data_IF_289940663210
#
_entry.id   IF_289940663210
#
_cell.length_a   1.000
_cell.length_b   1.000
_cell.length_c   1.000
_cell.angle_alpha   90.00
_cell.angle_beta   90.00
_cell.angle_gamma   90.00
#
_symmetry.space_group_name_H-M   'P 1'
#
loop_
_entity.id
_entity.type
_entity.pdbx_description
1 polymer ?
#
# COMPACT_ATOMS: atom_id res chain seq x y z
N UNK A 1 11.91 -38.59 77.76
CA UNK A 1 12.50 -38.97 76.68
C UNK A 1 11.51 -38.31 75.59
N UNK A 2 11.92 -36.96 75.96
CA UNK A 2 11.02 -36.12 74.90
C UNK A 2 11.32 -36.13 73.37
N UNK A 3 10.41 -36.28 72.71
CA UNK A 3 10.45 -36.09 70.77
C UNK A 3 9.64 -34.89 70.55
N UNK A 4 10.67 -34.04 69.88
CA UNK A 4 10.14 -32.80 69.00
C UNK A 4 9.46 -33.40 68.06
N UNK A 5 8.23 -32.70 67.65
CA UNK A 5 8.00 -32.89 66.35
C UNK A 5 8.25 -31.69 65.11
N UNK A 6 8.89 -31.95 63.92
CA UNK A 6 9.11 -30.96 63.35
C UNK A 6 7.98 -30.47 62.55
N UNK A 7 7.28 -29.74 62.35
CA UNK A 7 6.40 -29.14 61.79
C UNK A 7 6.93 -28.64 60.10
N UNK A 8 6.37 -29.37 58.98
CA UNK A 8 6.34 -29.31 57.58
C UNK A 8 5.63 -27.77 57.21
N UNK A 9 6.63 -27.04 56.44
CA UNK A 9 5.77 -25.95 56.08
C UNK A 9 5.35 -26.46 54.69
N UNK A 10 4.11 -26.33 54.29
CA UNK A 10 3.80 -26.57 53.14
C UNK A 10 4.10 -25.17 52.21
N UNK A 11 4.47 -25.41 51.00
CA UNK A 11 4.83 -24.36 49.95
C UNK A 11 3.68 -24.62 49.10
N UNK A 12 2.85 -23.03 49.14
CA UNK A 12 2.40 -22.59 48.07
C UNK A 12 2.21 -22.98 46.24
N UNK A 13 1.66 -23.40 45.86
CA UNK A 13 1.87 -23.38 44.47
C UNK A 13 2.06 -21.69 44.08
N UNK A 14 3.20 -21.41 43.28
CA UNK A 14 3.05 -20.11 42.47
C UNK A 14 2.16 -20.21 40.56
N UNK A 15 1.26 -18.96 41.37
CA UNK A 15 0.03 -18.57 39.94
C UNK A 15 1.02 -18.20 38.49
N UNK A 16 1.49 -18.88 37.61
CA UNK A 16 1.85 -18.90 36.51
C UNK A 16 0.67 -17.87 36.22
N UNK A 17 0.79 -16.81 36.37
CA UNK A 17 -0.38 -15.49 35.66
C UNK A 17 0.37 -15.31 34.52
N UNK A 18 -1.09 -15.65 33.37
CA UNK A 18 -0.91 -16.15 32.20
C UNK A 18 -0.41 -14.56 31.40
N UNK A 19 0.65 -14.78 30.49
CA UNK A 19 0.79 -13.65 29.67
C UNK A 19 -0.25 -13.79 28.51
N UNK A 20 -1.28 -13.45 28.42
CA UNK A 20 -2.16 -13.99 27.48
C UNK A 20 -3.21 -12.75 26.77
N UNK A 21 -2.58 -11.75 27.42
CA UNK A 21 -4.66 -10.64 27.83
C UNK A 21 -4.31 -9.37 27.43
N UNK A 22 -3.02 -8.93 26.69
CA UNK A 22 -2.71 -7.36 26.83
C UNK A 22 -2.43 -7.02 25.54
N UNK A 23 -2.88 -7.19 24.25
CA UNK A 23 -3.11 -6.28 23.00
C UNK A 23 -3.83 -6.39 22.05
N UNK A 24 -4.87 -5.73 22.88
CA UNK A 24 -6.14 -4.92 22.27
C UNK A 24 -5.56 -3.70 22.05
N UNK A 25 -5.23 -3.07 21.09
CA UNK A 25 -4.82 -1.57 20.59
C UNK A 25 -6.36 -0.80 20.83
N UNK A 26 -6.25 -0.51 21.92
CA UNK A 26 -7.42 0.38 21.90
C UNK A 26 -6.62 2.27 21.71
N UNK A 27 -6.89 2.12 20.21
CA UNK A 27 -6.56 3.81 19.47
C UNK A 27 -7.96 4.05 19.56
N UNK A 28 -8.30 4.90 20.13
CA UNK A 28 -9.31 5.71 20.40
C UNK A 28 -8.65 6.65 18.80
N UNK A 29 -9.68 6.84 17.65
CA UNK A 29 -9.52 7.33 16.71
C UNK A 29 -10.59 8.81 17.18
N UNK A 30 -9.82 9.28 17.61
CA UNK A 30 -11.01 10.68 17.59
C UNK A 30 -10.96 11.49 16.72
N UNK A 31 -11.23 10.99 14.98
CA UNK A 31 -10.77 12.34 14.27
C UNK A 31 -11.82 12.47 13.56
N UNK A 32 -12.57 13.75 13.37
CA UNK A 32 -13.82 13.83 12.59
C UNK A 32 -13.82 13.78 11.01
N UNK A 33 -13.00 12.89 10.63
CA UNK A 33 -12.74 12.65 9.41
C UNK A 33 -12.07 11.73 9.16
N UNK A 34 -12.96 10.51 8.55
CA UNK A 34 -12.41 9.38 8.16
C UNK A 34 -10.96 9.38 7.94
N UNK A 35 -9.78 8.53 8.31
CA UNK A 35 -8.57 8.32 8.51
C UNK A 35 -8.11 7.55 6.90
N UNK A 36 -7.40 7.81 5.90
CA UNK A 36 -6.44 7.32 5.02
C UNK A 36 -5.49 7.02 5.62
N UNK A 37 -5.55 5.35 5.24
CA UNK A 37 -3.96 4.79 5.47
C UNK A 37 -3.45 4.59 3.84
N UNK A 38 -2.47 4.96 3.76
CA UNK A 38 -1.76 5.41 2.89
C UNK A 38 -0.37 4.06 2.82
N UNK A 39 -0.36 2.59 2.09
CA UNK A 39 0.30 1.66 2.51
C UNK A 39 1.04 1.78 1.25
N UNK A 40 2.77 1.63 1.41
CA UNK A 40 3.57 2.16 0.66
C UNK A 40 4.82 0.80 0.41
N UNK A 41 4.17 0.14 -0.50
CA UNK A 41 5.51 -1.44 -0.67
C UNK A 41 6.68 -0.80 -0.81
N UNK A 42 7.44 -1.45 -0.37
CA UNK A 42 9.06 -0.80 -0.54
C UNK A 42 10.04 -2.66 -0.82
N UNK A 43 11.34 -2.02 -1.10
CA UNK A 43 12.47 -3.03 -1.18
C UNK A 43 13.59 -2.46 -1.17
N UNK A 44 14.51 -2.43 -0.41
CA UNK A 44 15.53 -1.93 -1.01
C UNK A 44 16.04 -0.57 -1.57
N UNK A 45 15.29 0.18 -1.81
CA UNK A 45 15.08 1.66 -2.37
C UNK A 45 14.75 2.77 -1.76
N UNK A 46 15.94 3.09 -0.57
CA UNK A 46 15.43 4.29 0.01
C UNK A 46 15.61 5.58 -0.57
N UNK A 47 16.55 5.37 -1.39
CA UNK A 47 16.70 6.96 -2.04
C UNK A 47 14.65 7.27 -2.83
N UNK A 48 14.62 6.43 -3.48
CA UNK A 48 12.87 6.63 -4.08
C UNK A 48 12.11 6.55 -2.61
N UNK A 49 12.04 5.36 -2.09
CA UNK A 49 11.32 5.81 -0.73
C UNK A 49 11.40 7.21 -0.01
N UNK A 50 12.30 7.61 0.11
CA UNK A 50 12.40 9.08 0.73
C UNK A 50 11.97 10.27 -0.49
N UNK A 51 12.01 9.80 -1.68
CA UNK A 51 11.19 11.32 -2.47
C UNK A 51 9.64 10.83 -2.49
N UNK A 52 9.27 9.62 -2.26
CA UNK A 52 8.36 9.44 -1.78
C UNK A 52 7.18 9.80 -0.45
N UNK A 53 7.89 9.75 0.24
CA UNK A 53 7.59 9.96 1.93
C UNK A 53 7.58 11.61 1.62
N UNK A 54 8.77 12.67 1.03
CA UNK A 54 9.02 14.05 0.89
C UNK A 54 7.50 14.49 0.35
N UNK A 55 7.32 13.97 -1.02
CA UNK A 55 5.82 14.24 -1.51
C UNK A 55 4.94 14.21 -0.63
N UNK A 56 4.42 13.09 -0.13
CA UNK A 56 3.32 12.65 0.92
C UNK A 56 3.46 14.24 2.22
N UNK A 57 4.94 13.86 2.83
CA UNK A 57 4.57 14.88 3.66
C UNK A 57 4.45 16.39 3.22
N UNK A 58 4.44 16.54 1.92
CA UNK A 58 3.97 17.88 1.47
C UNK A 58 2.41 18.31 0.51
N UNK A 59 1.66 16.90 1.13
CA UNK A 59 0.25 16.90 0.67
C UNK A 59 -0.59 17.78 1.08
N UNK A 60 -1.90 18.12 0.63
CA UNK A 60 -3.05 19.66 0.95
C UNK A 60 -3.67 18.77 2.03
N UNK A 61 -3.90 17.63 2.21
CA UNK A 61 -4.76 16.83 2.75
C UNK A 61 -3.74 15.95 3.60
N UNK A 62 -4.11 16.50 5.21
CA UNK A 62 -3.07 16.19 6.51
C UNK A 62 -4.03 14.65 7.11
N UNK A 63 -4.90 14.52 6.72
CA UNK A 63 -6.11 13.32 7.49
C UNK A 63 -5.73 12.31 6.98
N UNK A 64 -4.60 11.60 7.24
CA UNK A 64 -3.97 10.51 6.55
C UNK A 64 -2.58 9.74 7.78
N UNK A 65 -2.54 8.66 7.56
CA UNK A 65 -1.29 8.01 8.17
C UNK A 65 -0.47 7.31 6.97
N UNK A 66 0.38 6.88 7.59
CA UNK A 66 1.32 6.30 6.52
C UNK A 66 1.76 4.87 7.00
N UNK A 67 1.63 3.44 6.37
CA UNK A 67 2.61 2.59 6.51
C UNK A 67 3.45 1.98 5.59
N UNK A 68 4.50 1.71 5.93
CA UNK A 68 5.75 0.95 5.10
C UNK A 68 5.08 -0.43 5.09
N UNK A 69 4.90 -0.92 4.27
CA UNK A 69 5.31 -2.23 4.51
C UNK A 69 6.38 -2.68 3.11
N UNK A 70 7.40 -3.01 4.13
CA UNK A 70 8.76 -3.59 3.92
C UNK A 70 8.80 -5.01 3.57
N UNK A 71 8.99 -5.58 2.06
CA UNK A 71 9.59 -6.77 1.66
C UNK A 71 10.75 -7.21 2.03
N UNK A 72 11.40 -6.89 3.50
CA UNK A 72 12.64 -7.23 3.73
C UNK A 72 13.92 -6.56 3.47
N UNK A 73 13.35 -5.56 3.42
CA UNK A 73 15.21 -4.60 3.10
C UNK A 73 15.34 -4.63 4.13
N UNK A 74 17.44 -4.27 4.03
CA UNK A 74 18.35 -3.97 4.80
C UNK A 74 17.66 -2.74 5.84
N UNK A 75 18.61 -2.31 7.21
CA UNK A 75 18.64 -1.51 8.17
C UNK A 75 18.38 -0.67 7.72
N UNK A 76 19.08 0.28 6.45
CA UNK A 76 18.55 1.46 5.91
C UNK A 76 17.30 2.29 5.97
N UNK A 77 16.45 1.36 5.45
CA UNK A 77 15.05 1.70 5.14
C UNK A 77 14.95 2.20 6.41
N UNK A 78 14.56 0.95 7.81
CA UNK A 78 13.87 1.51 9.07
C UNK A 78 14.80 2.80 9.37
N UNK A 79 16.33 3.12 9.13
CA UNK A 79 16.74 4.18 9.70
C UNK A 79 16.53 5.52 9.00
N UNK A 80 16.05 5.25 7.49
CA UNK A 80 15.51 6.19 6.48
C UNK A 80 14.61 6.77 7.48
N UNK A 81 13.36 5.84 7.94
CA UNK A 81 11.88 6.42 8.52
C UNK A 81 11.94 7.24 9.14
N UNK A 82 13.05 7.19 10.62
CA UNK A 82 13.24 7.45 11.96
C UNK A 82 12.87 8.85 11.99
N UNK A 83 13.41 9.85 11.19
CA UNK A 83 13.57 11.24 10.89
C UNK A 83 11.84 11.47 10.51
N UNK A 84 11.17 10.63 9.63
CA UNK A 84 9.97 11.04 9.46
C UNK A 84 8.63 10.78 10.16
N UNK A 85 8.80 10.52 11.11
CA UNK A 85 7.92 10.14 12.41
C UNK A 85 7.52 11.19 12.80
N UNK A 86 7.63 12.18 12.56
CA UNK A 86 6.66 13.43 12.97
C UNK A 86 6.54 14.51 12.25
N UNK A 87 6.35 13.94 10.79
CA UNK A 87 5.82 13.87 9.49
C UNK A 87 4.89 14.11 9.35
N UNK A 88 3.85 13.15 10.23
CA UNK A 88 2.89 12.34 9.41
C UNK A 88 2.25 12.12 11.05
N UNK A 89 0.66 11.90 10.59
CA UNK A 89 -0.62 11.55 11.91
C UNK A 89 0.11 10.14 12.39
N UNK A 90 0.66 9.19 11.57
CA UNK A 90 0.84 7.87 11.88
C UNK A 90 2.10 7.68 10.96
N UNK A 91 3.29 7.13 11.10
CA UNK A 91 4.55 6.40 10.11
C UNK A 91 4.40 5.09 11.32
N UNK A 92 3.72 4.03 10.33
CA UNK A 92 3.82 2.61 10.90
C UNK A 92 5.02 2.01 9.57
N UNK A 93 6.33 0.70 10.29
CA UNK A 93 6.75 0.37 9.29
C UNK A 93 6.88 -1.47 9.79
N UNK A 94 5.96 -2.05 8.55
CA UNK A 94 5.69 -3.20 8.63
C UNK A 94 7.14 -3.84 7.99
N UNK A 95 7.95 -4.88 8.67
CA UNK A 95 8.87 -5.51 7.73
C UNK A 95 8.94 -7.34 8.00
N UNK A 96 9.30 -7.88 7.01
CA UNK A 96 9.30 -9.21 7.49
C UNK A 96 10.99 -9.54 6.48
N UNK A 97 11.17 -11.08 7.26
CA UNK A 97 12.19 -11.19 6.57
C UNK A 97 12.06 -11.69 4.91
N UNK A 98 13.49 -11.17 4.23
CA UNK A 98 13.09 -11.39 2.67
C UNK A 98 13.42 -13.09 2.19
N UNK A 99 12.32 -13.24 1.34
CA UNK A 99 12.19 -14.53 1.39
C UNK A 99 11.02 -14.69 -0.45
N UNK A 100 11.86 -14.02 -0.89
CA UNK A 100 11.74 -13.73 -2.27
C UNK A 100 10.59 -12.67 -2.52
N UNK A 101 10.50 -12.73 -3.74
CA UNK A 101 9.42 -11.08 -4.06
C UNK A 101 8.11 -12.05 -3.08
N UNK A 102 7.43 -11.34 -2.11
CA UNK A 102 6.01 -11.26 -1.09
C UNK A 102 5.40 -10.23 -1.03
N UNK A 103 5.21 -9.50 -2.17
CA UNK A 103 4.37 -8.13 -1.72
C UNK A 103 2.98 -8.45 -0.85
N UNK A 104 1.94 -8.99 -1.51
CA UNK A 104 0.57 -9.51 -1.35
C UNK A 104 0.74 -9.84 0.25
N UNK A 105 1.50 -10.74 0.94
CA UNK A 105 1.92 -10.69 2.14
C UNK A 105 2.75 -9.66 3.21
N UNK A 106 3.40 -8.91 2.49
CA UNK A 106 3.41 -7.73 3.29
C UNK A 106 2.53 -6.66 3.47
N UNK A 107 1.94 -6.65 2.07
CA UNK A 107 0.57 -5.73 2.00
C UNK A 107 -0.36 -5.96 3.15
N UNK A 108 -0.83 -7.18 3.00
CA UNK A 108 -1.62 -7.37 3.99
C UNK A 108 -1.40 -7.83 5.71
N UNK A 109 -0.17 -7.78 5.88
CA UNK A 109 0.63 -7.61 7.19
C UNK A 109 0.17 -5.87 7.40
N UNK A 110 0.60 -5.01 6.67
CA UNK A 110 -0.04 -3.68 6.60
C UNK A 110 -1.07 -2.86 6.96
N UNK A 111 -2.19 -3.89 6.05
CA UNK A 111 -3.54 -3.56 5.91
C UNK A 111 -4.06 -3.70 7.24
N UNK A 112 -3.34 -5.00 8.14
CA UNK A 112 -3.80 -5.23 9.67
C UNK A 112 -3.36 -4.36 10.72
N UNK A 113 -2.19 -3.47 10.43
CA UNK A 113 -1.74 -2.35 11.49
C UNK A 113 -2.27 -1.31 10.79
N UNK A 114 -2.78 -1.20 9.84
CA UNK A 114 -3.27 0.29 9.49
C UNK A 114 -4.86 0.52 10.25
N UNK A 115 -5.52 1.79 10.81
CA UNK A 115 -6.18 2.50 11.06
C UNK A 115 -7.15 3.41 9.80
N UNK A 116 -6.85 3.28 9.17
CA UNK A 116 -8.23 4.12 8.42
C UNK A 116 -8.96 2.98 7.54
N UNK A 117 -10.31 4.23 7.05
CA UNK A 117 -11.00 3.19 6.74
C UNK A 117 -11.06 3.52 5.11
N UNK A 118 -9.80 4.38 4.33
CA UNK A 118 -9.98 3.57 3.13
C UNK A 118 -8.16 3.63 3.23
N UNK A 119 -7.79 1.94 2.40
CA UNK A 119 -6.33 1.82 2.48
C UNK A 119 -6.14 2.68 1.37
N UNK A 120 -5.03 3.31 0.56
CA UNK A 120 -4.54 3.77 -0.49
C UNK A 120 -3.14 2.95 -0.63
N UNK A 121 -3.48 2.56 -1.95
CA UNK A 121 -1.56 1.45 -1.90
C UNK A 121 -1.15 2.52 -2.70
N UNK A 122 0.43 2.48 -2.52
CA UNK A 122 1.62 3.34 -3.50
C UNK A 122 3.21 2.38 -3.05
N UNK A 123 3.20 2.21 -4.34
CA UNK A 123 4.65 2.00 -4.77
C UNK A 123 6.08 2.70 -4.03
N UNK A 124 6.63 2.09 -3.59
CA UNK A 124 7.90 3.17 -2.81
C UNK A 124 8.79 3.41 -3.79
N UNK A 125 8.29 3.66 -5.46
CA UNK A 125 9.11 4.64 -6.46
C UNK A 125 7.91 5.52 -7.24
N UNK A 126 6.91 5.63 -6.50
CA UNK A 126 5.64 6.11 -7.31
C UNK A 126 5.61 7.36 -6.01
N UNK A 127 5.76 8.54 -6.85
CA UNK A 127 5.75 10.13 -5.74
C UNK A 127 4.29 10.80 -6.41
N UNK A 128 4.09 11.09 -5.00
CA UNK A 128 2.52 11.32 -5.14
C UNK A 128 2.12 13.09 -5.32
N UNK A 129 1.52 13.16 -6.83
CA UNK A 129 1.13 15.16 -6.67
C UNK A 129 0.32 15.45 -5.99
N UNK A 130 0.89 16.92 -5.03
CA UNK A 130 0.41 17.27 -4.04
C UNK A 130 -1.02 17.35 -3.52
N UNK A 131 -2.25 16.83 -4.08
CA UNK A 131 -3.44 16.50 -3.77
C UNK A 131 -3.89 15.25 -4.15
N UNK A 132 -3.37 14.29 -4.37
CA UNK A 132 -3.12 13.04 -4.29
C UNK A 132 -4.46 12.28 -2.97
N UNK A 133 -3.72 12.51 -1.88
CA UNK A 133 -4.88 12.08 -0.46
C UNK A 133 -6.11 12.89 -0.70
N UNK A 134 -5.69 14.22 -0.85
CA UNK A 134 -7.52 15.07 -1.26
C UNK A 134 -8.15 14.57 -2.23
N UNK A 135 -7.69 13.60 -3.66
CA UNK A 135 -8.41 13.33 -4.57
C UNK A 135 -8.73 11.96 -4.68
N UNK A 136 -7.98 10.88 -3.96
CA UNK A 136 -8.66 10.00 -2.85
C UNK A 136 -9.52 10.31 -2.40
N UNK A 137 -9.42 10.93 -1.24
CA UNK A 137 -10.86 11.15 -0.23
C UNK A 137 -12.28 12.02 -1.14
N UNK A 138 -12.42 12.34 -2.14
CA UNK A 138 -13.12 13.39 -3.17
C UNK A 138 -13.65 11.70 -4.10
N UNK A 139 -12.55 11.04 -4.08
CA UNK A 139 -13.26 9.81 -5.38
C UNK A 139 -14.29 8.69 -4.17
N UNK A 140 -13.13 8.51 -2.69
CA UNK A 140 -14.05 7.60 -2.38
C UNK A 140 -15.43 7.53 -2.02
N UNK A 141 -15.76 6.30 -1.84
CA UNK A 141 -17.53 6.11 -1.84
C UNK A 141 -17.73 4.13 -1.33
N UNK A 142 -18.82 4.10 -1.00
CA UNK A 142 -18.95 2.83 -0.59
C UNK A 142 -19.31 1.84 -1.54
N UNK A 143 -18.35 0.77 -1.75
CA UNK A 143 -18.70 -0.42 -2.62
C UNK A 143 -18.14 0.01 -4.19
N UNK A 144 -17.21 0.92 -3.93
CA UNK A 144 -16.64 1.45 -5.39
C UNK A 144 -14.70 1.68 -4.58
N UNK A 145 -14.11 0.63 -5.46
CA UNK A 145 -12.49 1.15 -5.58
C UNK A 145 -11.96 1.67 -6.28
N UNK A 146 -11.00 3.23 -6.17
CA UNK A 146 -10.49 3.73 -6.87
C UNK A 146 -9.35 3.27 -7.76
N UNK A 147 -9.65 3.26 -8.97
CA UNK A 147 -7.86 2.94 -10.18
C UNK A 147 -7.26 4.10 -10.22
N UNK A 148 -6.51 4.53 -9.96
CA UNK A 148 -5.47 5.46 -10.06
C UNK A 148 -4.80 5.26 -11.86
N UNK A 149 -3.67 5.82 -11.97
CA UNK A 149 -2.41 5.55 -13.10
C UNK A 149 -1.24 6.35 -12.79
N UNK A 150 0.26 5.78 -13.54
CA UNK A 150 0.77 6.34 -13.29
C UNK A 150 1.37 7.18 -14.31
N UNK A 151 2.86 7.36 -14.66
CA UNK A 151 3.22 8.50 -15.64
C UNK A 151 4.61 7.71 -15.34
N UNK A 152 4.99 7.08 -16.44
CA UNK A 152 6.67 6.51 -16.33
C UNK A 152 7.66 7.29 -16.61
N UNK A 153 8.83 7.76 -15.74
CA UNK A 153 9.69 8.58 -16.03
C UNK A 153 10.54 7.77 -16.40
N UNK A 154 11.41 8.42 -17.32
CA UNK A 154 13.11 7.66 -18.01
C UNK A 154 13.91 7.75 -16.72
N UNK A 155 15.02 6.91 -17.47
CA UNK A 155 15.81 6.43 -16.45
C UNK A 155 16.87 8.00 -15.86
N UNK A 156 17.19 8.50 -17.24
CA UNK A 156 17.95 9.84 -16.92
C UNK A 156 16.87 10.83 -16.20
N UNK A 157 16.19 11.10 -16.18
CA UNK A 157 14.80 11.94 -15.38
C UNK A 157 14.99 11.43 -14.09
N UNK A 158 15.00 10.01 -13.99
CA UNK A 158 14.85 9.21 -12.38
C UNK A 158 16.31 9.70 -11.72
N UNK A 159 17.57 9.30 -12.62
CA UNK A 159 18.45 9.79 -11.57
C UNK A 159 18.88 11.06 -11.20
N UNK A 160 18.88 11.88 -11.94
CA UNK A 160 18.55 13.49 -11.78
C UNK A 160 17.91 13.66 -11.37
N UNK A 161 16.45 13.44 -10.93
CA UNK A 161 15.64 13.50 -9.61
C UNK A 161 16.09 12.87 -8.04
N UNK A 162 16.71 11.92 -8.12
CA UNK A 162 17.17 11.14 -6.98
C UNK A 162 18.12 12.07 -6.50
N UNK A 163 19.57 12.21 -7.52
CA UNK A 163 20.48 12.95 -7.36
C UNK A 163 20.82 13.95 -6.36
N UNK A 164 19.62 14.58 -7.17
CA UNK A 164 19.04 16.78 -7.15
C UNK A 164 18.60 16.89 -6.55
N UNK A 165 17.73 15.78 -5.51
CA UNK A 165 16.43 16.09 -5.00
C UNK A 165 15.62 16.69 -5.49
N UNK A 166 14.97 16.52 -6.52
CA UNK A 166 14.64 17.32 -7.44
C UNK A 166 12.97 17.33 -6.49
N UNK A 167 11.93 18.02 -6.86
CA UNK A 167 10.42 17.79 -6.43
C UNK A 167 9.35 17.85 -7.85
N UNK A 168 9.82 16.82 -9.07
CA UNK A 168 8.77 17.11 -10.29
C UNK A 168 7.62 17.30 -9.51
N UNK A 169 6.83 16.27 -8.75
CA UNK A 169 5.36 17.15 -8.25
C UNK A 169 5.18 18.07 -8.04
N UNK A 170 5.44 19.02 -7.47
CA UNK A 170 5.53 20.62 -7.57
C UNK A 170 5.64 21.11 -9.22
N UNK A 171 6.12 20.23 -10.47
CA UNK A 171 6.40 21.28 -11.61
C UNK A 171 5.36 21.84 -12.18
N UNK A 172 5.35 22.78 -12.74
CA UNK A 172 4.03 23.42 -13.57
C UNK A 172 4.19 22.84 -15.34
N UNK A 173 2.81 22.72 -15.39
CA UNK A 173 2.53 21.88 -17.21
C UNK A 173 3.51 22.17 -18.14
N UNK A 174 4.30 23.44 -18.39
CA UNK A 174 4.95 23.43 -19.20
C UNK A 174 6.62 23.01 -18.58
N UNK A 175 6.97 22.75 -17.60
CA UNK A 175 8.26 21.57 -17.58
C UNK A 175 7.98 19.99 -17.48
N UNK A 176 6.97 19.80 -17.64
CA UNK A 176 6.16 18.58 -17.80
C UNK A 176 6.06 18.21 -19.30
N UNK A 177 5.30 19.65 -20.19
CA UNK A 177 5.49 19.90 -21.20
C UNK A 177 6.87 19.64 -22.19
N UNK A 178 7.81 20.14 -21.55
CA UNK A 178 9.51 19.79 -22.00
C UNK A 178 10.11 18.62 -21.80
N UNK A 179 9.61 17.87 -20.57
CA UNK A 179 9.77 16.69 -20.26
C UNK A 179 9.49 15.57 -21.05
N UNK A 180 8.10 16.01 -21.78
CA UNK A 180 7.62 14.95 -22.65
C UNK A 180 8.36 15.30 -24.35
N UNK A 181 8.18 16.39 -24.36
CA UNK A 181 9.46 16.60 -25.77
C UNK A 181 10.74 15.86 -25.62
N UNK A 182 11.33 15.96 -24.60
CA UNK A 182 12.21 15.40 -24.56
C UNK A 182 12.39 13.58 -24.03
N UNK A 183 11.48 13.47 -24.56
CA UNK A 183 11.00 11.49 -24.14
C UNK A 183 11.66 11.09 -22.67
N UNK A 184 11.27 12.50 -21.68
CA UNK A 184 11.74 12.04 -19.73
C UNK A 184 10.44 11.09 -19.52
N UNK A 185 9.40 11.41 -19.89
CA UNK A 185 7.78 10.86 -19.52
C UNK A 185 7.35 10.14 -20.98
N UNK A 186 6.08 9.23 -20.32
CA UNK A 186 5.85 8.46 -21.61
C UNK A 186 4.62 8.86 -21.82
N UNK A 187 3.53 9.50 -21.05
CA UNK A 187 2.47 10.44 -21.50
C UNK A 187 1.73 11.80 -20.51
N UNK A 188 1.63 12.58 -21.27
CA UNK A 188 1.57 13.91 -20.36
C UNK A 188 0.10 13.51 -19.54
N UNK A 189 -1.13 13.35 -20.65
CA UNK A 189 -2.19 13.04 -20.42
C UNK A 189 -2.71 13.32 -18.63
N UNK A 190 -2.28 11.87 -17.58
CA UNK A 190 -2.60 12.12 -16.42
C UNK A 190 -2.09 13.00 -15.65
N UNK A 191 -1.66 13.97 -16.19
CA UNK A 191 -0.57 15.05 -15.08
C UNK A 191 -2.26 15.85 -15.41
N UNK A 192 -3.27 16.26 -16.06
CA UNK A 192 -3.99 16.93 -16.38
C UNK A 192 -4.94 16.59 -15.06
N UNK A 193 -5.40 18.06 -14.63
CA UNK A 193 -6.78 17.89 -13.69
C UNK A 193 -7.99 17.98 -14.32
N UNK A 194 -8.76 17.06 -14.81
CA UNK A 194 -10.42 17.22 -14.77
C UNK A 194 -11.60 16.64 -14.33
N UNK A 195 -12.16 16.93 -14.15
CA UNK A 195 -13.49 17.38 -12.87
C UNK A 195 -14.87 16.11 -13.97
N UNK A 196 -14.50 15.06 -14.33
CA UNK A 196 -14.76 13.89 -15.00
C UNK A 196 -16.14 13.56 -14.41
N UNK A 197 -16.77 14.13 -12.96
CA UNK A 197 -17.91 13.66 -12.39
C UNK A 197 -18.57 11.90 -12.99
N UNK A 198 -19.67 11.82 -13.53
CA UNK A 198 -20.69 10.76 -13.16
C UNK A 198 -19.50 9.39 -14.18
N UNK A 199 -18.69 10.17 -15.07
CA UNK A 199 -18.10 9.69 -16.39
C UNK A 199 -16.75 8.45 -15.27
N UNK A 200 -16.57 8.80 -14.64
CA UNK A 200 -15.28 8.32 -13.58
C UNK A 200 -16.01 6.52 -13.21
N UNK A 201 -17.20 6.12 -13.33
CA UNK A 201 -17.82 5.43 -13.43
C UNK A 201 -18.35 4.30 -14.38
N UNK A 202 -17.60 5.10 -15.60
CA UNK A 202 -17.98 4.41 -16.37
C UNK A 202 -16.41 3.46 -17.02
N UNK A 203 -16.36 2.52 -18.04
CA UNK A 203 -15.33 1.40 -18.15
C UNK A 203 -14.89 0.15 -17.41
N UNK A 204 -16.08 -0.01 -16.43
CA UNK A 204 -15.81 -1.32 -14.76
C UNK A 204 -15.50 -2.49 -15.49
N UNK A 205 -15.27 -2.92 -16.66
CA UNK A 205 -14.72 -3.98 -17.45
C UNK A 205 -13.25 -4.61 -16.92
N UNK A 206 -12.46 -3.75 -17.19
CA UNK A 206 -10.64 -3.29 -17.50
C UNK A 206 -10.42 -3.18 -16.17
N UNK A 207 -9.97 -4.45 -15.42
CA UNK A 207 -9.01 -4.81 -14.64
C UNK A 207 -8.18 -5.21 -14.83
N UNK A 208 -7.29 -5.72 -15.94
CA UNK A 208 -6.25 -6.74 -16.16
C UNK A 208 -5.07 -5.77 -15.88
N UNK A 209 -5.55 -4.04 -16.18
CA UNK A 209 -4.60 -3.10 -16.35
C UNK A 209 -4.36 -1.82 -14.85
N UNK A 210 -5.30 -2.36 -14.19
CA UNK A 210 -4.93 -2.10 -12.67
C UNK A 210 -3.74 -2.54 -11.58
N UNK A 211 -3.39 -1.63 -11.19
CA UNK A 211 -1.64 -2.17 -10.32
C UNK A 211 -2.36 -1.45 -8.99
N UNK A 212 -1.40 -1.90 -8.01
CA UNK A 212 -1.93 -1.76 -6.80
C UNK A 212 -0.83 -0.40 -6.16
N UNK A 213 0.17 -0.34 -7.47
CA UNK A 213 0.96 1.27 -7.14
C UNK A 213 0.24 2.46 -7.26
N UNK A 214 -1.23 2.46 -7.40
CA UNK A 214 -2.40 3.71 -7.16
C UNK A 214 -3.74 3.07 -7.26
N UNK A 215 -4.18 2.56 -6.05
CA UNK A 215 -4.73 1.94 -5.60
C UNK A 215 -5.98 2.27 -5.12
N UNK A 216 -7.18 2.79 -4.53
CA UNK A 216 -7.57 3.14 -3.35
C UNK A 216 -8.64 2.29 -2.95
N UNK A 217 -9.24 1.40 -1.70
CA UNK A 217 -9.95 0.54 -1.56
C UNK A 217 -10.54 0.35 -0.31
N UNK A 218 -11.76 0.54 0.30
CA UNK A 218 -12.81 0.89 1.13
C UNK A 218 -11.93 -0.29 2.66
N UNK A 219 -11.62 -0.25 3.39
CA UNK A 219 -10.80 -1.36 4.62
C UNK A 219 -12.33 -2.47 4.22
N UNK A 220 -13.20 -2.30 4.84
CA UNK A 220 -14.52 -3.18 4.90
C UNK A 220 -14.65 -3.93 3.71
N UNK A 221 -14.06 -3.87 2.23
CA UNK A 221 -14.10 -4.35 1.09
C UNK A 221 -12.92 -5.48 1.38
N UNK A 222 -11.70 -4.37 1.75
CA UNK A 222 -10.50 -5.37 1.59
C UNK A 222 -10.90 -6.68 2.36
N UNK A 223 -11.29 -6.41 3.87
CA UNK A 223 -11.22 -7.44 4.62
C UNK A 223 -12.63 -8.62 4.27
N UNK A 224 -13.52 -8.36 3.57
CA UNK A 224 -14.56 -9.15 2.38
C UNK A 224 -13.84 -9.93 1.88
N UNK A 225 -12.59 -9.46 1.07
CA UNK A 225 -12.37 -10.16 -0.07
C UNK A 225 -11.14 -10.98 0.59
N UNK A 226 -11.09 -11.10 2.09
CA UNK A 226 -9.91 -11.53 2.76
C UNK A 226 -8.29 -10.85 1.67
N UNK A 227 -7.98 -9.81 1.78
CA UNK A 227 -7.12 -9.01 1.47
C UNK A 227 -6.29 -9.46 -0.08
N UNK A 228 -5.11 -8.96 -0.01
CA UNK A 228 -3.68 -9.85 -1.21
C UNK A 228 -4.24 -11.26 -1.29
N UNK A 229 -3.83 -11.84 -1.86
CA UNK A 229 -4.05 -13.61 -1.85
C UNK A 229 -2.17 -13.57 -1.95
N UNK A 230 -1.45 -14.40 -0.72
CA UNK A 230 -0.53 -14.70 -0.39
C UNK A 230 -0.05 -15.85 -1.77
N UNK A 231 -0.62 -16.56 -2.31
CA UNK A 231 -0.67 -17.79 -3.13
C UNK A 231 -0.01 -17.22 -4.10
N UNK A 232 -0.23 -15.74 -4.30
CA UNK A 232 0.95 -15.47 -5.81
C UNK A 232 2.42 -15.00 -5.36
N UNK A 233 3.04 -15.56 -5.38
CA UNK A 233 4.49 -15.14 -4.67
C UNK A 233 5.49 -14.62 -6.66
N UNK A 234 6.35 -14.04 -6.11
CA UNK A 234 6.97 -13.43 -7.79
C UNK A 234 6.08 -12.62 -7.96
N UNK A 235 6.92 -12.07 -9.16
CA UNK A 235 6.11 -10.84 -9.45
C UNK A 235 4.97 -10.86 -10.24
N UNK A 236 3.97 -10.17 -9.68
CA UNK A 236 2.78 -10.29 -10.77
C UNK A 236 1.51 -10.55 -10.59
N UNK A 237 0.47 -10.13 -10.70
CA UNK A 237 -0.69 -10.45 -10.68
C UNK A 237 -1.21 -11.10 -10.00
N UNK A 238 -0.94 -10.57 -8.54
CA UNK A 238 -1.40 -10.07 -6.84
C UNK A 238 -2.54 -8.92 -7.08
N UNK A 239 -2.38 -7.90 -7.57
CA UNK A 239 -3.02 -7.26 -7.90
C UNK A 239 -4.48 -7.25 -8.34
N UNK A 240 -3.71 -7.36 -9.67
CA UNK A 240 -4.95 -8.02 -11.01
C UNK A 240 -5.89 -9.01 -10.17
N UNK A 241 -5.84 -10.16 -9.63
CA UNK A 241 -6.25 -10.98 -8.69
C UNK A 241 -7.29 -10.35 -7.73
N UNK A 242 -6.81 -9.61 -6.72
CA UNK A 242 -7.27 -8.76 -5.73
C UNK A 242 -8.77 -7.81 -6.47
N UNK A 243 -8.11 -7.01 -7.61
CA UNK A 243 -9.21 -6.46 -8.26
C UNK A 243 -10.04 -7.55 -8.60
N UNK A 244 -10.09 -8.89 -9.19
CA UNK A 244 -11.02 -9.56 -9.92
C UNK A 244 -11.57 -9.57 -9.00
N UNK A 245 -11.66 -10.37 -7.21
CA UNK A 245 -12.34 -10.53 -6.45
C UNK A 245 -13.02 -9.73 -5.91
N UNK A 246 -12.71 -8.61 -5.68
CA UNK A 246 -13.38 -7.61 -5.35
C UNK A 246 -14.91 -7.14 -6.26
N UNK A 247 -14.88 -7.48 -7.47
CA UNK A 247 -15.41 -6.87 -8.60
C UNK A 247 -16.44 -8.21 -8.50
N UNK A 248 -15.75 -9.73 -8.38
CA UNK A 248 -16.74 -10.76 -8.13
C UNK A 248 -17.49 -10.74 -6.97
N UNK A 249 -17.31 -10.06 -5.88
CA UNK A 249 -17.92 -9.57 -4.63
C UNK A 249 -18.58 -7.90 -4.69
N UNK A 250 -18.99 -7.80 -5.65
CA UNK A 250 -19.96 -6.71 -6.10
C UNK A 250 -19.63 -5.51 -5.82
N UNK A 251 -18.25 -5.25 -5.57
CA UNK A 251 -17.29 -3.85 -5.24
C UNK A 251 -17.13 -3.42 -7.26
N UNK A 252 -17.31 -1.81 -7.33
CA UNK A 252 -17.26 -1.55 -8.83
C UNK A 252 -16.17 -1.03 -8.54
N UNK A 253 -15.47 -0.38 -9.74
CA UNK A 253 -14.57 0.33 -10.03
C UNK A 253 -14.80 1.72 -10.62
N UNK A 254 -14.17 2.59 -9.78
CA UNK A 254 -14.17 4.15 -10.17
C UNK A 254 -12.64 4.27 -11.09
N UNK A 255 -12.78 5.26 -11.65
CA UNK A 255 -11.81 5.82 -12.75
C UNK A 255 -11.16 6.81 -12.30
N UNK A 256 -9.90 6.58 -11.40
CA UNK A 256 -8.69 7.97 -10.88
C UNK A 256 -8.23 9.03 -11.86
N UNK A 257 -8.31 8.68 -13.16
CA UNK A 257 -7.54 9.51 -14.25
C UNK A 257 -7.78 10.56 -14.11
N UNK A 258 -7.02 11.28 -14.46
CA UNK A 258 -7.23 13.03 -14.19
C UNK A 258 -7.31 13.36 -13.01
N UNK A 259 -6.60 12.93 -11.92
CA UNK A 259 -7.03 13.34 -10.36
C UNK A 259 -5.94 12.61 -9.66
N UNK A 260 -5.69 11.12 -9.50
CA UNK A 260 -4.54 10.79 -8.90
C UNK A 260 -3.23 10.04 -9.65
N UNK A 261 -3.00 11.18 -10.55
CA UNK A 261 -2.12 10.32 -11.26
C UNK A 261 -0.76 10.61 -10.01
N UNK A 262 0.34 9.37 -10.21
CA UNK A 262 1.64 9.65 -9.67
C UNK A 262 2.92 9.22 -10.49
N UNK A 263 3.82 9.80 -10.12
CA UNK A 263 4.86 10.05 -10.83
C UNK A 263 5.90 8.74 -10.78
N UNK A 264 6.01 7.67 -11.55
CA UNK A 264 6.58 6.36 -11.38
C UNK A 264 8.13 6.48 -12.00
N UNK A 265 9.19 6.24 -10.78
CA UNK A 265 10.39 6.44 -10.67
C UNK A 265 11.04 5.35 -11.53
N UNK A 266 12.27 5.08 -12.77
CA UNK A 266 12.75 4.37 -13.22
C UNK A 266 13.09 3.06 -12.06
N UNK A 267 13.00 2.11 -12.74
CA UNK A 267 13.61 0.98 -12.16
C UNK A 267 14.15 -0.28 -13.11
N UNK A 268 15.12 -1.08 -12.68
CA UNK A 268 15.30 -2.17 -13.52
C UNK A 268 13.76 -3.18 -13.38
N UNK A 269 13.22 -3.82 -14.45
CA UNK A 269 12.16 -4.72 -14.62
C UNK A 269 12.74 -6.10 -13.42
N UNK A 270 11.76 -6.19 -12.77
CA UNK A 270 11.69 -7.54 -11.36
C UNK A 270 11.78 -8.77 -12.03
N UNK A 271 12.52 -9.72 -11.66
CA UNK A 271 12.33 -11.01 -11.72
C UNK A 271 10.95 -11.63 -12.35
N UNK A 272 10.88 -12.24 -13.57
CA UNK A 272 9.27 -12.62 -13.96
C UNK A 272 9.35 -14.27 -13.92
N UNK A 273 10.21 -15.23 -13.59
CA UNK A 273 10.30 -16.28 -13.82
C UNK A 273 8.88 -16.99 -13.09
N UNK A 274 8.35 -16.22 -12.16
CA UNK A 274 6.84 -16.83 -11.56
C UNK A 274 5.44 -16.86 -12.15
N UNK A 275 5.85 -15.29 -13.07
CA UNK A 275 4.84 -15.05 -13.93
C UNK A 275 3.34 -16.07 -14.90
N UNK A 276 4.01 -17.20 -15.59
CA UNK A 276 3.11 -18.08 -15.80
C UNK A 276 2.27 -19.15 -14.87
N UNK A 277 3.16 -19.25 -13.69
CA UNK A 277 2.43 -19.74 -12.73
C UNK A 277 1.49 -18.54 -12.24
N UNK A 278 1.67 -17.49 -11.77
CA UNK A 278 0.79 -16.28 -11.56
C UNK A 278 -0.35 -15.92 -12.90
N UNK A 279 -0.04 -16.45 -13.68
CA UNK A 279 -1.38 -16.54 -14.93
C UNK A 279 -2.19 -17.37 -15.06
N UNK A 280 -1.36 -19.02 -14.28
CA UNK A 280 -2.62 -19.80 -14.51
C UNK A 280 -3.51 -19.60 -12.65
N UNK A 281 -2.96 -19.07 -11.90
CA UNK A 281 -3.97 -18.58 -10.78
C UNK A 281 -4.23 -18.02 -10.63
N UNK A 282 -4.60 -16.76 -10.82
CA UNK A 282 -5.13 -15.61 -11.98
C UNK A 282 -6.35 -16.16 -13.12
N UNK A 283 -6.04 -17.12 -14.00
CA UNK A 283 -7.03 -17.73 -14.69
C UNK A 283 -8.19 -18.65 -14.07
N UNK A 284 -7.55 -19.46 -12.92
CA UNK A 284 -8.44 -20.04 -11.95
C UNK A 284 -9.59 -19.48 -11.22
N UNK A 285 -8.84 -17.82 -10.62
CA UNK A 285 -9.47 -17.45 -9.77
C UNK A 285 -10.53 -16.64 -10.90
N UNK A 286 -10.45 -16.57 -12.12
CA UNK A 286 -11.91 -15.69 -12.80
C UNK A 286 -12.45 -16.96 -12.81
N UNK A 287 -12.13 -17.90 -13.49
CA UNK A 287 -13.14 -19.15 -14.08
C UNK A 287 -14.01 -19.60 -12.84
N UNK A 288 -13.42 -19.74 -11.44
CA UNK A 288 -14.29 -19.94 -10.49
C UNK A 288 -14.95 -19.22 -9.72
N UNK A 289 -14.89 -17.82 -10.27
CA UNK A 289 -15.67 -16.44 -9.76
C UNK A 289 -15.36 -16.68 -8.08
N UNK A 290 -13.88 -16.59 -8.04
CA UNK A 290 -13.46 -16.78 -6.84
C UNK A 290 -13.62 -15.21 -5.90
N UNK A 291 -14.20 -14.80 -4.87
CA UNK A 291 -14.61 -13.60 -4.39
C UNK A 291 -12.90 -13.50 -2.89
N UNK A 292 -12.77 -14.52 -2.35
CA UNK A 292 -11.77 -14.80 -0.80
C UNK A 292 -10.14 -15.37 -1.47
N UNK A 293 -9.19 -14.48 -0.60
CA UNK A 293 -7.94 -15.03 -1.22
C UNK A 293 -7.86 -16.53 -0.78
N UNK A 294 -6.95 -16.84 -1.44
CA UNK A 294 -6.51 -18.31 -0.85
C UNK A 294 -5.51 -18.48 0.63
N UNK A 295 -4.69 -17.57 0.20
CA UNK A 295 -3.97 -17.90 1.77
C UNK A 295 -3.88 -15.83 1.99
N UNK A 296 -5.12 -15.30 2.37
CA UNK A 296 -5.71 -14.01 3.00
C UNK A 296 -5.19 -13.73 4.13
N UNK A 297 -5.62 -12.08 4.75
CA UNK A 297 -5.60 -11.39 5.88
C UNK A 297 -5.95 -12.35 6.94
N UNK A 298 -6.76 -13.48 7.18
CA UNK A 298 -7.23 -14.36 7.88
C UNK A 298 -6.41 -15.86 8.00
N UNK A 299 -5.34 -15.74 7.58
CA UNK A 299 -3.92 -17.08 7.76
C UNK A 299 -2.89 -16.21 8.54
N UNK A 300 -2.88 -14.50 8.64
CA UNK A 300 -1.91 -13.89 9.31
C UNK A 300 -2.16 -13.70 10.86
#
# INVERSE_FOLDING_TARGET
MTLRSQSVEQSSPHQTAGFADSIKPQLQCGIQRALISVIITTYNRTDALNAVLRALAAQTDRGFEVVVADDGSDQQTAQLLEPWSASFVRLGHVWHEHRNFRAAEIRNRAILQSCGELCVFLDGDCIPRPNFIQAHRRLAEPGWFVAGNRVLLSRQLTERILADHLEPELWALRQWVEARLRGDINRLQPLLSLPLGPLRRLGGAAWRSIRSANLAIGRADLLRVDGFDAAFSGWGREDSDLVLRLMHSGTRRKDGRFATAVLHLWHAENDRSRLAVNDLLLHAAFRDGRTKAQIGLSSL
#
